data_IF_148961802622
#
_entry.id   IF_148961802622
#
_cell.length_a   1.000
_cell.length_b   1.000
_cell.length_c   1.000
_cell.angle_alpha   90.00
_cell.angle_beta   90.00
_cell.angle_gamma   90.00
#
_symmetry.space_group_name_H-M   'P 1'
#
loop_
_entity.id
_entity.type
_entity.pdbx_description
1 polymer ?
#
# COMPACT_ATOMS: atom_id res chain seq x y z
N UNK A 1 -16.89 6.84 9.58
CA UNK A 1 -15.32 8.11 8.97
C UNK A 1 -15.11 7.41 7.71
N UNK A 2 -14.49 8.39 6.44
CA UNK A 2 -13.87 7.86 5.76
C UNK A 2 -13.04 6.98 5.84
N UNK A 3 -12.32 7.10 6.43
CA UNK A 3 -10.85 6.03 7.12
C UNK A 3 -11.16 4.62 6.99
N UNK A 4 -12.61 4.44 7.92
CA UNK A 4 -12.51 2.71 7.92
C UNK A 4 -13.00 2.05 6.83
N UNK A 5 -13.31 3.40 5.56
CA UNK A 5 -13.57 2.16 4.14
C UNK A 5 -11.85 2.45 3.64
N UNK A 6 -11.42 2.46 4.17
CA UNK A 6 -9.95 2.41 3.15
C UNK A 6 -9.46 1.28 3.30
N UNK A 7 -8.95 0.59 1.71
CA UNK A 7 -8.33 -0.91 1.54
C UNK A 7 -7.20 -0.90 2.41
N UNK A 8 -7.15 -2.15 2.60
CA UNK A 8 -5.54 -2.74 3.52
C UNK A 8 -4.25 -2.53 2.75
N UNK A 9 -4.85 -2.52 1.43
CA UNK A 9 -3.42 -2.12 0.12
C UNK A 9 -3.28 -0.48 0.32
N UNK A 10 -4.33 0.19 0.94
CA UNK A 10 -3.88 1.63 0.38
C UNK A 10 -3.10 1.90 1.76
N UNK A 11 -2.04 2.82 1.90
CA UNK A 11 -0.95 3.80 2.43
C UNK A 11 -1.79 5.43 2.22
N UNK A 12 -2.43 5.70 3.12
CA UNK A 12 -3.14 7.08 3.61
C UNK A 12 -1.60 7.77 4.42
N UNK A 13 -0.77 8.67 3.65
CA UNK A 13 0.09 9.20 4.10
C UNK A 13 -0.27 10.16 4.78
N UNK A 14 -1.18 11.40 4.33
CA UNK A 14 -1.36 12.41 4.61
C UNK A 14 -3.13 12.19 4.74
N UNK A 15 -4.05 13.12 5.77
CA UNK A 15 -5.33 13.58 5.47
C UNK A 15 -5.48 14.97 4.58
N UNK A 16 -4.98 15.80 4.73
CA UNK A 16 -4.92 16.55 4.07
C UNK A 16 -3.04 17.81 4.25
N UNK A 17 -3.02 18.74 3.34
CA UNK A 17 -1.61 18.99 3.36
C UNK A 17 -1.39 20.09 4.58
N UNK A 18 -0.76 19.85 5.29
CA UNK A 18 -0.56 20.74 6.63
C UNK A 18 0.13 21.64 5.97
N UNK A 19 -0.41 22.85 6.30
CA UNK A 19 0.03 24.57 6.09
C UNK A 19 -0.33 25.24 7.25
N UNK A 20 0.85 26.17 7.66
CA UNK A 20 1.00 27.38 9.03
C UNK A 20 -0.34 27.56 9.37
N UNK A 21 -1.27 27.72 10.43
CA UNK A 21 -2.27 28.52 10.53
C UNK A 21 -2.53 29.58 10.54
N UNK A 22 -1.09 30.78 10.43
CA UNK A 22 -1.13 31.80 10.28
C UNK A 22 -1.11 32.18 8.34
N UNK A 23 -1.05 31.44 7.16
CA UNK A 23 -0.70 30.89 6.33
C UNK A 23 -2.58 31.11 5.66
N UNK A 24 -3.64 30.64 6.43
CA UNK A 24 -4.73 30.36 6.26
C UNK A 24 -5.66 31.42 6.90
N UNK A 25 -5.83 31.71 5.46
CA UNK A 25 -7.30 32.55 5.70
C UNK A 25 -8.44 32.66 5.95
N UNK A 26 -8.94 31.12 5.34
CA UNK A 26 -10.76 30.66 5.45
C UNK A 26 -10.69 29.42 5.78
N UNK A 27 -10.96 28.31 6.56
CA UNK A 27 -11.44 26.66 6.03
C UNK A 27 -10.72 26.67 8.09
N UNK A 28 -10.43 24.94 7.52
CA UNK A 28 -9.80 24.35 8.81
C UNK A 28 -7.97 24.75 9.37
N UNK A 29 -8.09 25.26 10.26
CA UNK A 29 -6.89 25.74 10.80
C UNK A 29 -6.00 24.89 11.97
N UNK A 30 -6.96 23.22 11.73
CA UNK A 30 -6.20 21.97 12.83
C UNK A 30 -5.40 21.60 11.88
N UNK A 31 -4.04 22.31 12.31
CA UNK A 31 -2.67 21.81 11.58
C UNK A 31 -2.28 20.18 11.74
N UNK A 32 -3.02 19.44 12.73
CA UNK A 32 -2.96 18.22 13.21
C UNK A 32 -3.83 17.15 12.92
N UNK A 33 -4.43 17.19 11.51
CA UNK A 33 -6.35 17.48 11.64
C UNK A 33 -6.15 15.09 11.86
N UNK A 34 -5.13 14.29 11.31
CA UNK A 34 -4.94 12.80 11.44
C UNK A 34 -5.06 12.90 12.95
N UNK A 35 -4.24 13.05 13.90
CA UNK A 35 -4.33 12.77 15.31
C UNK A 35 -5.73 13.24 15.99
N UNK A 36 -6.48 14.17 15.75
CA UNK A 36 -7.61 14.46 16.30
C UNK A 36 -8.75 13.09 15.41
N UNK A 37 -8.53 12.82 13.94
CA UNK A 37 -9.58 12.14 13.83
C UNK A 37 -9.09 10.57 14.29
N UNK A 38 -8.09 10.32 14.35
CA UNK A 38 -7.60 8.81 15.17
C UNK A 38 -7.75 9.12 16.25
N UNK A 39 -7.86 9.94 17.18
CA UNK A 39 -8.74 10.04 18.48
C UNK A 39 -10.11 10.05 18.59
N UNK A 40 -10.97 10.64 17.89
CA UNK A 40 -11.93 10.44 18.09
C UNK A 40 -12.66 9.06 16.90
N UNK A 41 -11.91 8.58 16.04
CA UNK A 41 -12.31 7.26 16.11
C UNK A 41 -12.05 6.21 17.19
N UNK A 42 -11.13 6.25 17.76
CA UNK A 42 -10.72 5.77 19.25
C UNK A 42 -11.81 5.90 20.06
N UNK A 43 -12.42 6.84 20.33
CA UNK A 43 -13.21 6.90 21.22
C UNK A 43 -14.88 6.18 20.66
N UNK A 44 -14.67 6.08 19.47
CA UNK A 44 -16.09 5.67 18.79
C UNK A 44 -15.42 3.76 18.87
N UNK A 45 -14.94 3.45 19.21
CA UNK A 45 -14.50 2.05 19.28
C UNK A 45 -14.25 1.74 17.32
N UNK A 46 -13.46 2.56 16.81
CA UNK A 46 -13.05 2.57 15.24
C UNK A 46 -11.75 2.47 15.13
N UNK A 47 -11.03 1.49 14.06
CA UNK A 47 -10.15 1.69 13.58
C UNK A 47 -9.53 1.75 12.00
N UNK A 48 -8.36 2.47 12.03
CA UNK A 48 -8.03 2.54 10.36
C UNK A 48 -7.44 1.34 10.00
N UNK A 49 -7.83 0.62 9.16
CA UNK A 49 -6.80 -0.84 8.02
C UNK A 49 -5.70 -0.20 7.62
N UNK A 50 -5.71 1.38 6.66
CA UNK A 50 -4.70 1.50 5.59
C UNK A 50 -3.23 0.79 6.08
N UNK A 51 -2.74 0.99 5.23
CA UNK A 51 -1.57 0.24 5.35
C UNK A 51 -0.35 0.90 6.16
N UNK A 52 -0.48 2.14 6.67
CA UNK A 52 0.07 3.27 7.44
C UNK A 52 0.00 2.51 8.63
N UNK A 53 -1.45 2.68 9.09
CA UNK A 53 -1.59 2.46 10.70
C UNK A 53 -1.64 1.12 11.37
N UNK A 54 -1.49 0.16 10.00
CA UNK A 54 -0.69 -1.03 10.47
C UNK A 54 0.79 -1.46 10.32
N UNK A 55 1.48 -0.66 9.99
CA UNK A 55 2.89 -0.58 9.91
C UNK A 55 3.58 -1.01 11.37
N UNK A 56 4.24 -2.02 11.05
CA UNK A 56 4.70 -2.55 12.60
C UNK A 56 5.21 -1.65 13.65
N UNK A 57 6.09 -0.55 13.09
CA UNK A 57 6.27 0.51 13.97
C UNK A 57 5.54 1.45 14.35
N UNK A 58 3.95 1.52 13.76
CA UNK A 58 2.97 2.17 14.26
C UNK A 58 2.02 1.81 15.06
N UNK A 59 1.84 0.79 15.24
CA UNK A 59 1.07 -0.40 15.83
C UNK A 59 1.25 0.23 17.28
N UNK A 60 0.38 0.65 18.51
CA UNK A 60 0.75 0.86 19.79
C UNK A 60 0.70 -0.08 20.35
N UNK A 61 1.48 -0.26 21.41
CA UNK A 61 1.83 -1.75 22.44
C UNK A 61 2.25 -2.80 21.27
N UNK A 62 2.21 -3.20 20.50
CA UNK A 62 2.63 -4.34 19.74
C UNK A 62 4.09 -4.68 19.72
N UNK A 63 4.47 -5.90 20.67
CA UNK A 63 5.42 -6.37 20.44
C UNK A 63 6.24 -7.21 19.27
N UNK A 64 6.66 -7.12 18.44
CA UNK A 64 7.45 -7.77 16.98
C UNK A 64 8.22 -8.76 17.56
N UNK A 65 8.58 -8.63 18.48
CA UNK A 65 9.71 -9.82 18.59
C UNK A 65 8.92 -11.35 19.04
N UNK A 66 7.68 -10.97 19.99
CA UNK A 66 7.34 -12.22 19.93
C UNK A 66 5.96 -12.18 19.38
N UNK A 67 5.88 -11.67 18.25
CA UNK A 67 4.33 -11.94 16.52
C UNK A 67 4.98 -13.15 16.08
N UNK A 68 3.96 -14.11 15.60
CA UNK A 68 4.05 -15.06 14.59
C UNK A 68 3.52 -14.68 13.25
N UNK A 69 4.22 -14.94 12.36
CA UNK A 69 3.61 -13.79 11.17
C UNK A 69 3.68 -14.91 10.01
N UNK A 70 2.68 -14.47 8.76
CA UNK A 70 2.08 -15.55 7.73
C UNK A 70 1.99 -14.26 6.82
N UNK A 71 2.29 -14.72 5.67
CA UNK A 71 1.93 -14.21 3.80
C UNK A 71 0.69 -14.20 4.07
N UNK A 72 0.17 -13.27 3.22
CA UNK A 72 -1.57 -12.66 2.76
C UNK A 72 -1.30 -12.04 1.48
N UNK A 73 -2.25 -12.86 0.47
CA UNK A 73 -2.44 -12.28 -0.61
C UNK A 73 -3.72 -10.94 -0.51
N UNK A 74 -3.51 -10.41 -1.71
CA UNK A 74 -4.94 -10.11 -1.72
C UNK A 74 -4.80 -9.34 -3.60
N UNK A 75 -5.56 -9.84 -4.21
CA UNK A 75 -5.96 -9.59 -5.62
C UNK A 75 -6.93 -8.59 -5.87
N UNK A 76 -6.83 -7.56 -6.60
CA UNK A 76 -7.81 -6.69 -7.10
C UNK A 76 -6.98 -6.15 -8.63
N UNK A 77 -8.38 -5.69 -9.39
CA UNK A 77 -7.94 -5.48 -11.02
C UNK A 77 -7.60 -3.74 -10.64
N UNK A 78 -7.05 -3.36 -11.52
CA UNK A 78 -6.63 -2.17 -11.96
C UNK A 78 -5.98 -1.99 -13.12
N UNK A 79 -6.41 -0.58 -13.81
CA UNK A 79 -6.16 -0.32 -15.28
C UNK A 79 -6.08 -1.36 -16.09
N UNK A 80 -6.93 -1.76 -16.54
CA UNK A 80 -6.13 -3.38 -17.36
C UNK A 80 -5.81 -4.19 -16.89
N UNK A 81 -5.74 -4.84 -15.84
CA UNK A 81 -4.39 -6.31 -15.33
C UNK A 81 -4.95 -5.93 -14.08
N UNK A 82 -3.99 -6.96 -13.11
CA UNK A 82 -4.43 -6.89 -11.82
C UNK A 82 -3.25 -7.27 -11.17
N UNK A 83 -3.65 -6.30 -9.44
CA UNK A 83 -2.58 -6.02 -8.67
C UNK A 83 -2.46 -6.82 -8.09
N UNK A 84 -1.58 -7.65 -7.34
CA UNK A 84 -1.27 -8.52 -6.25
C UNK A 84 -0.70 -7.87 -5.27
N UNK A 85 -1.64 -7.71 -4.50
CA UNK A 85 -0.65 -7.39 -2.82
C UNK A 85 -0.32 -7.97 -1.74
N UNK A 86 1.19 -8.60 -1.51
CA UNK A 86 1.53 -9.63 -0.66
C UNK A 86 2.24 -8.88 0.32
N UNK A 87 1.63 -9.19 1.80
CA UNK A 87 1.66 -8.79 3.19
C UNK A 87 2.32 -10.04 3.64
N UNK A 88 3.35 -9.71 4.56
CA UNK A 88 4.02 -10.31 5.97
C UNK A 88 3.19 -9.84 7.05
N UNK A 89 2.05 -10.36 7.69
CA UNK A 89 1.50 -9.57 9.06
C UNK A 89 1.47 -10.73 10.05
N UNK A 90 0.82 -10.14 10.98
CA UNK A 90 1.29 -10.82 12.70
C UNK A 90 -0.56 -11.74 12.17
N UNK A 91 -0.75 -12.65 12.53
CA UNK A 91 -2.05 -14.09 12.59
C UNK A 91 -3.32 -13.21 12.38
N UNK A 92 -2.88 -12.08 13.53
CA UNK A 92 -4.30 -11.39 13.68
C UNK A 92 -4.78 -10.14 12.55
N UNK A 93 -3.44 -9.98 11.88
CA UNK A 93 -3.66 -8.80 10.93
C UNK A 93 -3.54 -7.26 11.21
N UNK A 94 -2.99 -7.59 12.64
CA UNK A 94 -2.52 -6.16 13.17
C UNK A 94 -1.73 -4.99 12.90
N UNK A 95 -0.76 -6.03 12.24
CA UNK A 95 0.67 -5.13 12.21
C UNK A 95 1.47 -5.75 10.83
N UNK A 96 1.92 -5.25 9.71
CA UNK A 96 2.66 -5.57 8.44
C UNK A 96 3.72 -5.22 8.75
N UNK A 97 4.84 -6.81 8.31
CA UNK A 97 6.32 -6.40 7.92
C UNK A 97 6.66 -5.96 7.41
N UNK A 98 5.82 -6.34 6.42
CA UNK A 98 6.50 -6.28 4.70
C UNK A 98 5.28 -6.24 3.37
N UNK A 99 6.06 -6.02 2.68
CA UNK A 99 4.75 -6.14 1.32
C UNK A 99 5.33 -5.65 0.25
N UNK A 100 4.92 -6.63 -0.78
CA UNK A 100 5.16 -6.78 -1.94
C UNK A 100 3.94 -5.86 -3.03
N UNK A 101 4.13 -5.36 -4.33
CA UNK A 101 2.84 -4.94 -4.85
C UNK A 101 4.13 -5.45 -6.48
N UNK A 102 3.12 -6.34 -6.76
CA UNK A 102 2.77 -7.23 -7.99
C UNK A 102 2.18 -6.57 -9.26
N UNK A 103 2.24 -6.13 -10.10
CA UNK A 103 1.34 -5.85 -11.76
C UNK A 103 1.66 -7.38 -12.68
N UNK A 104 0.60 -7.86 -12.86
CA UNK A 104 0.10 -8.47 -13.96
C UNK A 104 -0.47 -8.08 -14.77
N UNK A 105 0.32 -7.29 -16.04
CA UNK A 105 -0.73 -6.28 -17.22
C UNK A 105 -1.49 -7.34 -18.05
N UNK A 106 -2.18 -6.14 -18.73
CA UNK A 106 -3.63 -7.59 -19.26
C UNK A 106 -2.94 -6.92 -20.53
N UNK A 107 -3.12 -8.64 -21.28
CA UNK A 107 -2.24 -8.92 -22.71
C UNK A 107 -3.42 -7.82 -23.29
N UNK A 108 -2.25 -7.40 -24.94
CA UNK A 108 -3.03 -6.67 -25.89
C UNK A 108 -4.72 -7.03 -26.12
N UNK A 109 -4.83 -8.25 -26.67
CA UNK A 109 -6.29 -8.50 -26.50
C UNK A 109 -6.77 -8.66 -25.03
N UNK A 110 -6.74 -8.12 -24.16
CA UNK A 110 -8.21 -8.07 -22.95
C UNK A 110 -7.88 -6.50 -23.48
N UNK A 111 -7.09 -5.95 -23.44
CA UNK A 111 -6.91 -4.21 -23.14
C UNK A 111 -7.90 -3.80 -23.73
N UNK A 112 -7.82 -4.25 -25.08
CA UNK A 112 -8.79 -3.62 -26.43
C UNK A 112 -9.76 -4.24 -26.80
N UNK A 113 -9.98 -5.47 -25.41
CA UNK A 113 -11.64 -5.70 -25.33
C UNK A 113 -12.19 -5.38 -24.24
N UNK A 114 -11.17 -4.58 -23.09
CA UNK A 114 -11.78 -4.15 -22.47
C UNK A 114 -13.11 -2.98 -22.26
N UNK A 115 -14.08 -3.10 -21.25
CA UNK A 115 -15.57 -2.53 -21.55
C UNK A 115 -15.18 -1.09 -21.29
N UNK A 116 -13.79 -0.31 -21.07
CA UNK A 116 -13.74 0.92 -20.58
C UNK A 116 -12.89 1.28 -21.81
N UNK A 117 -12.40 0.53 -22.23
CA UNK A 117 -11.08 0.96 -23.73
C UNK A 117 -11.53 0.63 -24.89
N UNK A 118 -12.25 -0.38 -25.04
CA UNK A 118 -12.65 -0.90 -26.69
C UNK A 118 -13.01 0.16 -27.35
N UNK A 119 -13.38 1.04 -27.37
CA UNK A 119 -14.60 2.24 -27.59
C UNK A 119 -13.16 3.70 -27.88
N UNK A 120 -12.17 3.52 -27.34
CA UNK A 120 -11.29 4.85 -27.00
C UNK A 120 -10.06 4.60 -28.00
N UNK A 121 -10.38 4.59 -29.34
CA UNK A 121 -9.44 4.73 -30.33
C UNK A 121 -7.98 5.43 -29.94
N UNK A 122 -8.26 6.24 -29.22
CA UNK A 122 -6.58 6.97 -28.87
C UNK A 122 -5.94 5.89 -27.94
N UNK A 123 -6.51 5.39 -26.71
CA UNK A 123 -6.03 4.21 -25.84
C UNK A 123 -5.37 2.90 -26.64
N UNK A 124 -6.25 2.74 -26.99
CA UNK A 124 -6.17 1.64 -28.52
C UNK A 124 -4.65 1.93 -29.25
N UNK A 125 -4.41 3.51 -30.03
CA UNK A 125 -3.36 3.40 -30.54
C UNK A 125 -1.76 3.28 -29.33
N UNK A 126 -2.06 3.69 -28.27
CA UNK A 126 -1.22 4.05 -27.42
C UNK A 126 -0.64 2.56 -26.91
N UNK A 127 -1.28 1.58 -26.74
CA UNK A 127 -1.65 0.33 -26.11
C UNK A 127 -0.84 -0.82 -27.27
N UNK A 128 -1.08 -0.47 -28.51
CA UNK A 128 -0.28 -0.98 -29.82
C UNK A 128 1.15 -0.66 -29.37
N UNK A 129 1.20 0.74 -29.73
CA UNK A 129 2.62 1.51 -29.92
C UNK A 129 3.45 0.91 -28.73
N UNK A 130 3.01 0.91 -27.33
CA UNK A 130 3.45 0.62 -26.35
C UNK A 130 3.92 -0.86 -26.22
N UNK A 131 2.90 -1.81 -26.78
CA UNK A 131 2.91 -3.30 -26.95
C UNK A 131 4.11 -3.35 -27.87
N UNK A 132 4.48 -2.68 -29.21
CA UNK A 132 5.30 -2.98 -30.03
C UNK A 132 6.90 -2.35 -29.72
N UNK A 133 6.76 -1.45 -29.38
CA UNK A 133 8.32 -0.84 -28.13
C UNK A 133 8.26 -1.63 -26.86
N UNK A 134 7.98 -2.29 -26.73
CA UNK A 134 7.89 -3.66 -25.23
C UNK A 134 7.12 -4.85 -25.21
N UNK A 135 7.54 -5.73 -26.09
CA UNK A 135 7.06 -6.81 -26.82
C UNK A 135 6.80 -7.79 -25.49
N UNK A 136 7.30 -7.86 -24.39
CA UNK A 136 7.28 -8.70 -23.41
C UNK A 136 6.25 -7.74 -22.14
N UNK A 137 5.60 -6.74 -22.32
CA UNK A 137 4.67 -6.50 -21.40
C UNK A 137 3.83 -7.20 -20.91
N UNK A 138 2.83 -7.85 -21.90
CA UNK A 138 1.71 -8.81 -21.68
C UNK A 138 2.20 -9.78 -20.67
N UNK A 139 3.23 -10.33 -20.85
CA UNK A 139 4.21 -11.44 -20.46
C UNK A 139 4.60 -11.52 -19.12
N UNK A 140 4.96 -10.67 -18.92
CA UNK A 140 6.09 -9.99 -17.71
C UNK A 140 5.41 -9.29 -16.90
N UNK A 141 5.77 -9.62 -15.40
CA UNK A 141 5.04 -9.68 -13.98
C UNK A 141 6.09 -8.54 -13.24
N UNK A 142 5.03 -6.59 -13.12
CA UNK A 142 6.14 -6.17 -12.31
C UNK A 142 5.98 -6.48 -11.19
N UNK A 143 7.36 -5.93 -10.18
CA UNK A 143 7.54 -5.53 -8.71
C UNK A 143 7.47 -4.27 -9.10
N UNK A 144 6.16 -3.74 -8.63
CA UNK A 144 6.28 -1.98 -8.32
C UNK A 144 6.87 -1.36 -6.82
N UNK A 145 6.92 -2.25 -5.87
CA UNK A 145 6.99 -1.93 -4.95
C UNK A 145 7.67 -3.47 -3.47
N UNK A 146 8.98 -2.93 -2.68
CA UNK A 146 9.52 -4.06 -2.10
C UNK A 146 9.10 -3.39 -0.92
N UNK A 147 8.64 -3.53 0.01
CA UNK A 147 9.21 -2.50 1.62
C UNK A 147 9.22 -3.65 2.70
N UNK A 148 10.30 -3.51 3.47
CA UNK A 148 10.22 -4.13 4.69
C UNK A 148 10.20 -3.26 5.79
N UNK A 149 9.02 -2.87 7.11
CA UNK A 149 9.05 -2.12 7.74
C UNK A 149 9.65 -2.30 9.00
N UNK A 150 10.14 -1.65 10.12
CA UNK A 150 11.11 -1.82 11.31
C UNK A 150 11.63 -0.65 11.05
N UNK A 151 12.44 -0.62 12.62
CA UNK A 151 13.94 0.67 13.24
C UNK A 151 15.00 0.00 11.70
N UNK A 152 15.65 1.23 11.30
CA UNK A 152 16.66 0.89 10.32
C UNK A 152 17.77 0.47 10.94
N UNK A 153 18.19 -0.36 10.81
CA UNK A 153 19.69 -0.54 11.38
C UNK A 153 20.95 -0.53 10.09
N UNK A 154 22.36 -0.51 11.03
CA UNK A 154 23.58 -0.29 10.45
C UNK A 154 23.52 -1.96 9.35
N UNK A 155 24.00 -2.11 8.02
CA UNK A 155 24.24 -3.23 7.51
C UNK A 155 25.04 -4.25 8.37
N UNK A 156 25.46 -4.06 9.14
CA UNK A 156 26.68 -4.53 10.19
C UNK A 156 26.21 -4.61 11.71
N UNK A 157 24.97 -4.30 11.69
CA UNK A 157 24.50 -4.37 12.90
C UNK A 157 23.43 -5.67 12.90
N UNK A 158 23.41 -6.70 13.48
CA UNK A 158 22.07 -7.17 13.95
C UNK A 158 21.83 -7.34 15.46
N UNK A 159 20.12 -7.28 15.36
CA UNK A 159 19.34 -6.88 16.51
C UNK A 159 18.13 -8.56 16.05
N UNK A 160 17.98 -8.94 17.18
CA UNK A 160 17.22 -10.34 17.06
C UNK A 160 15.91 -9.78 17.13
N UNK A 161 15.97 -8.85 17.61
CA UNK A 161 14.03 -7.96 17.77
C UNK A 161 14.00 -7.01 16.58
N UNK A 162 14.87 -7.04 15.58
CA UNK A 162 14.47 -6.23 14.36
C UNK A 162 13.69 -6.67 13.20
N UNK A 163 12.94 -6.18 12.71
CA UNK A 163 11.87 -6.88 11.51
C UNK A 163 12.51 -7.11 10.69
N UNK A 164 13.19 -5.71 10.31
CA UNK A 164 14.42 -5.61 8.84
C UNK A 164 14.87 -6.92 8.34
N UNK A 165 15.88 -7.27 9.67
CA UNK A 165 16.41 -8.45 9.40
C UNK A 165 16.41 -9.86 9.65
N UNK A 166 14.59 -10.09 9.87
CA UNK A 166 14.41 -11.67 9.84
C UNK A 166 14.29 -12.31 7.73
N UNK A 167 14.75 -11.46 7.11
CA UNK A 167 14.45 -12.00 5.98
C UNK A 167 12.98 -12.08 5.48
N UNK A 168 12.41 -11.63 5.72
CA UNK A 168 11.34 -11.25 4.57
C UNK A 168 11.18 -10.94 2.93
N UNK A 169 12.25 -9.88 3.04
CA UNK A 169 12.71 -9.65 1.37
C UNK A 169 13.09 -11.07 0.94
N UNK A 170 13.63 -12.07 0.81
CA UNK A 170 13.54 -13.40 0.21
C UNK A 170 12.90 -14.17 0.34
N UNK A 171 11.58 -14.42 1.30
CA UNK A 171 10.76 -14.96 1.45
C UNK A 171 9.88 -15.44 -0.17
#
# INVERSE_FOLDING_TARGET
TLQTLIPRYCRVSRLIRDFPENEISYGNKITNLRTVIEDEMKVRGLACECLRCREVGHVPGFDPSKAETKIFEHFFDSAAGTEVFITVEDLERKAVFAFLRLRLPATLNTLLNHPDYKDDKRLAKEAIEVTESFPLIGDTAFVRELHTYGTALNLQQNSDGASQHRGYGRA
#
